data_IF_821022900954
#
_entry.id   IF_821022900954
#
_cell.length_a   1.000
_cell.length_b   1.000
_cell.length_c   1.000
_cell.angle_alpha   90.00
_cell.angle_beta   90.00
_cell.angle_gamma   90.00
#
_symmetry.space_group_name_H-M   'P 1'
#
loop_
_entity.id
_entity.type
_entity.pdbx_description
1 polymer ?
#
# COMPACT_ATOMS: atom_id res chain seq x y z
N UNK A 1 7.99 -35.53 -21.81
CA UNK A 1 7.92 -34.32 -20.41
C UNK A 1 6.50 -33.25 -20.78
N UNK A 2 5.45 -33.74 -19.71
CA UNK A 2 3.94 -33.42 -19.89
C UNK A 2 4.49 -31.22 -19.56
N UNK A 3 3.70 -30.69 -20.81
CA UNK A 3 3.73 -29.02 -20.35
C UNK A 3 2.91 -29.06 -18.96
N UNK A 4 2.29 -29.57 -18.37
CA UNK A 4 1.65 -29.50 -16.87
C UNK A 4 2.84 -29.79 -15.78
N UNK A 5 4.21 -30.86 -16.08
CA UNK A 5 5.12 -30.81 -14.80
C UNK A 5 5.81 -29.57 -15.08
N UNK A 6 6.24 -29.51 -16.24
CA UNK A 6 6.78 -27.79 -16.55
C UNK A 6 6.21 -26.66 -15.58
N UNK A 7 4.61 -26.09 -15.84
CA UNK A 7 4.06 -25.78 -15.40
C UNK A 7 4.29 -25.54 -13.74
N UNK A 8 3.66 -26.81 -13.23
CA UNK A 8 4.15 -26.53 -11.94
C UNK A 8 5.43 -26.21 -11.32
N UNK A 9 7.01 -26.38 -12.13
CA UNK A 9 8.16 -25.84 -11.57
C UNK A 9 8.28 -24.51 -11.94
N UNK A 10 7.46 -24.04 -12.89
CA UNK A 10 7.69 -22.26 -12.97
C UNK A 10 7.21 -21.71 -12.21
N UNK A 11 6.15 -22.15 -11.59
CA UNK A 11 5.05 -21.89 -10.75
C UNK A 11 5.60 -21.73 -9.03
N UNK A 12 6.20 -23.02 -9.26
CA UNK A 12 7.12 -23.22 -7.71
C UNK A 12 7.90 -21.90 -7.48
N UNK A 13 9.22 -21.89 -8.58
CA UNK A 13 10.59 -21.34 -8.76
C UNK A 13 9.76 -19.67 -8.48
N UNK A 14 8.97 -19.15 -9.34
CA UNK A 14 8.06 -18.00 -9.48
C UNK A 14 7.81 -17.42 -7.69
N UNK A 15 6.92 -18.54 -7.14
CA UNK A 15 5.97 -18.27 -6.03
C UNK A 15 7.27 -18.46 -4.80
N UNK A 16 8.70 -19.30 -5.08
CA UNK A 16 9.20 -19.51 -3.69
C UNK A 16 10.11 -18.12 -3.84
N UNK A 17 10.76 -18.02 -4.86
CA UNK A 17 11.98 -16.67 -5.08
C UNK A 17 12.07 -15.82 -5.07
N UNK A 18 11.00 -15.43 -6.59
CA UNK A 18 10.69 -13.90 -6.84
C UNK A 18 10.15 -13.46 -6.53
N UNK A 19 8.94 -13.93 -5.48
CA UNK A 19 8.01 -12.96 -4.47
C UNK A 19 8.89 -12.98 -3.09
N UNK A 20 9.56 -13.26 -2.59
CA UNK A 20 10.09 -13.67 -1.65
C UNK A 20 11.47 -12.17 -1.72
N UNK A 21 12.05 -12.31 -2.83
CA UNK A 21 13.01 -11.35 -3.34
C UNK A 21 12.17 -9.78 -3.25
N UNK A 22 11.06 -9.79 -4.16
CA UNK A 22 9.80 -8.69 -4.34
C UNK A 22 9.66 -8.27 -2.63
N UNK A 23 9.41 -9.25 -1.60
CA UNK A 23 8.77 -8.51 -0.63
C UNK A 23 9.70 -8.26 0.29
N UNK A 24 11.44 -8.48 0.69
CA UNK A 24 12.37 -8.33 0.85
C UNK A 24 12.60 -6.69 0.24
N UNK A 25 12.40 -6.14 -0.78
CA UNK A 25 12.84 -5.30 -1.89
C UNK A 25 12.19 -3.94 -1.45
N UNK A 26 10.58 -4.91 -1.04
CA UNK A 26 9.48 -3.84 -0.97
C UNK A 26 9.00 -3.26 0.52
N UNK A 27 10.04 -4.14 1.40
CA UNK A 27 9.88 -3.92 2.72
C UNK A 27 10.65 -3.08 2.89
N UNK A 28 12.47 -3.26 2.43
CA UNK A 28 13.45 -2.16 2.69
C UNK A 28 12.85 -0.63 2.02
N UNK A 29 12.74 -0.80 0.86
CA UNK A 29 11.78 0.63 -0.31
C UNK A 29 10.70 1.54 0.87
N UNK A 30 9.71 0.02 1.30
CA UNK A 30 8.63 1.10 2.02
C UNK A 30 9.22 1.82 3.76
N UNK A 31 10.40 1.23 4.03
CA UNK A 31 10.59 1.58 5.66
C UNK A 31 11.65 2.70 5.38
N UNK A 32 12.56 2.76 4.22
CA UNK A 32 13.11 4.18 3.66
C UNK A 32 12.04 5.11 3.13
N UNK A 33 11.03 5.11 2.69
CA UNK A 33 10.04 5.85 2.50
C UNK A 33 9.41 6.34 3.76
N UNK A 34 9.09 5.69 4.39
CA UNK A 34 8.80 6.42 6.09
C UNK A 34 9.87 6.99 6.80
N UNK A 35 10.77 6.33 6.91
CA UNK A 35 11.95 7.14 7.52
C UNK A 35 12.42 8.74 6.90
N UNK A 36 12.26 8.71 5.59
CA UNK A 36 12.52 9.51 4.90
C UNK A 36 11.35 10.77 4.81
N UNK A 37 10.22 10.54 4.88
CA UNK A 37 8.95 11.28 5.18
C UNK A 37 8.17 11.56 5.98
N UNK A 38 8.93 10.64 7.52
CA UNK A 38 9.00 10.88 8.87
C UNK A 38 9.68 12.32 9.19
N UNK A 39 10.70 12.67 8.57
CA UNK A 39 12.02 13.82 9.11
C UNK A 39 10.73 15.10 9.42
N UNK A 40 11.38 15.76 10.22
CA UNK A 40 10.10 17.20 10.82
C UNK A 40 10.61 18.19 9.18
N UNK A 41 11.88 18.21 8.59
CA UNK A 41 11.82 18.90 7.42
C UNK A 41 10.74 18.30 6.13
N UNK A 42 10.53 17.43 5.84
CA UNK A 42 8.98 16.94 4.92
C UNK A 42 7.32 16.71 6.00
N UNK A 43 7.52 17.00 7.09
CA UNK A 43 5.78 16.97 7.54
C UNK A 43 5.26 17.99 7.59
N UNK A 44 5.52 19.51 7.05
CA UNK A 44 5.26 20.38 6.86
C UNK A 44 4.30 20.23 5.37
N UNK A 45 4.67 19.33 4.97
CA UNK A 45 4.17 19.34 3.39
C UNK A 45 2.73 18.18 3.57
N UNK A 46 1.92 18.80 3.23
CA UNK A 46 0.23 18.07 2.87
C UNK A 46 0.87 16.27 2.26
N UNK A 47 1.44 16.84 1.11
CA UNK A 47 1.92 15.54 0.35
C UNK A 47 2.66 14.39 0.95
N UNK A 48 3.57 14.72 1.85
CA UNK A 48 4.17 13.69 2.65
C UNK A 48 3.38 12.49 3.43
N UNK A 49 2.34 13.31 3.87
CA UNK A 49 1.37 12.34 4.61
C UNK A 49 0.49 11.28 3.54
N UNK A 50 0.26 11.45 2.48
CA UNK A 50 -0.32 10.79 1.78
C UNK A 50 0.62 9.82 0.75
N UNK A 51 1.92 10.04 1.09
CA UNK A 51 3.14 8.74 0.90
C UNK A 51 3.23 7.75 2.58
N UNK A 52 3.46 8.59 3.06
CA UNK A 52 3.14 8.14 4.71
C UNK A 52 1.97 6.64 4.64
N UNK A 53 1.16 7.30 4.23
CA UNK A 53 -0.38 6.55 4.69
C UNK A 53 -0.03 5.36 3.17
N UNK A 54 0.22 5.47 2.20
CA UNK A 54 0.14 4.75 1.19
C UNK A 54 1.42 4.23 1.55
N UNK A 55 2.79 4.41 1.97
CA UNK A 55 3.91 3.53 2.54
C UNK A 55 3.14 2.15 3.12
N UNK A 56 2.33 2.76 4.47
CA UNK A 56 1.76 1.94 5.53
C UNK A 56 0.91 0.63 4.68
N UNK A 57 0.25 1.29 3.89
CA UNK A 57 -0.61 0.48 3.18
C UNK A 57 -0.11 -0.53 2.49
N UNK A 58 1.02 -0.26 1.32
CA UNK A 58 1.83 -1.39 0.81
C UNK A 58 2.57 -2.28 1.68
N UNK A 59 3.03 -1.97 2.84
CA UNK A 59 3.90 -2.57 4.09
C UNK A 59 2.72 -3.87 4.29
N UNK A 60 1.39 -3.17 4.59
CA UNK A 60 0.38 -4.16 4.78
C UNK A 60 -0.11 -5.04 3.97
N UNK A 61 -0.21 -4.74 2.55
CA UNK A 61 -0.33 -5.75 1.55
C UNK A 61 0.73 -6.72 1.45
N UNK A 62 1.93 -6.41 1.38
CA UNK A 62 3.05 -7.00 1.09
C UNK A 62 2.90 -7.96 2.36
N UNK A 63 2.75 -7.77 3.38
CA UNK A 63 2.43 -9.04 4.46
C UNK A 63 1.63 -9.57 4.31
N UNK A 64 0.25 -9.19 4.33
CA UNK A 64 -0.75 -9.99 4.35
C UNK A 64 -1.42 -10.56 3.11
N UNK A 65 -0.86 -10.05 1.95
CA UNK A 65 -1.30 -10.46 0.49
C UNK A 65 -0.07 -10.86 -0.11
N UNK A 66 0.99 -10.45 0.08
CA UNK A 66 2.41 -11.46 -0.73
C UNK A 66 3.24 -12.07 0.03
N UNK A 67 3.18 -12.11 1.31
CA UNK A 67 4.25 -13.47 2.31
C UNK A 67 3.33 -14.29 2.45
N UNK A 68 1.73 -14.41 2.78
CA UNK A 68 0.65 -15.54 2.76
C UNK A 68 1.00 -16.26 1.66
N UNK A 69 0.52 -15.47 0.76
CA UNK A 69 0.41 -16.09 -0.84
C UNK A 69 1.88 -17.04 -0.91
N UNK A 70 2.57 -16.85 -0.57
CA UNK A 70 4.17 -17.21 -0.78
C UNK A 70 4.50 -18.25 -0.21
N UNK A 71 3.99 -18.09 1.43
CA UNK A 71 3.83 -19.19 2.33
C UNK A 71 2.55 -20.53 1.97
N UNK A 72 1.69 -19.86 1.50
CA UNK A 72 0.39 -20.92 0.58
C UNK A 72 1.44 -22.17 -0.29
N UNK A 73 1.29 -21.30 -1.10
CA UNK A 73 2.33 -21.98 -2.14
C UNK A 73 3.11 -22.71 -2.39
N UNK A 74 4.49 -21.84 -1.30
CA UNK A 74 5.90 -22.55 -1.54
C UNK A 74 6.02 -23.60 -0.20
N UNK A 75 5.20 -23.41 0.54
CA UNK A 75 5.70 -24.45 1.45
C UNK A 75 4.23 -25.49 1.83
N UNK A 76 3.71 -25.24 0.82
CA UNK A 76 1.96 -26.31 1.23
C UNK A 76 1.33 -25.81 2.78
N UNK A 77 1.35 -24.87 3.06
CA UNK A 77 0.75 -24.20 4.55
C UNK A 77 -0.88 -24.44 4.22
N UNK A 78 -2.03 -25.17 4.25
CA UNK A 78 -3.31 -25.23 4.15
C UNK A 78 -4.07 -24.24 4.80
N UNK A 79 -3.83 -23.25 5.00
CA UNK A 79 -4.41 -22.06 5.85
C UNK A 79 -5.55 -21.78 5.19
N UNK A 80 -5.43 -21.42 4.28
CA UNK A 80 -7.05 -20.85 2.95
C UNK A 80 -7.94 -22.45 2.83
N UNK A 81 -7.28 -23.26 2.73
CA UNK A 81 -8.33 -24.72 2.41
C UNK A 81 -9.03 -25.17 3.57
N UNK A 82 -8.36 -24.75 5.08
CA UNK A 82 -9.22 -25.23 6.36
C UNK A 82 -10.13 -23.83 6.49
N UNK A 83 -10.00 -22.89 5.81
CA UNK A 83 -10.99 -21.74 6.58
C UNK A 83 -11.60 -20.84 5.39
N UNK A 84 -12.36 -20.98 4.78
CA UNK A 84 -12.99 -20.20 3.71
C UNK A 84 -12.84 -18.66 4.15
N UNK A 85 -13.49 -18.32 5.10
CA UNK A 85 -13.62 -17.40 5.58
C UNK A 85 -12.23 -16.49 5.29
N UNK A 86 -10.99 -17.07 6.01
CA UNK A 86 -9.79 -16.20 5.60
C UNK A 86 -9.47 -16.07 4.29
N UNK A 87 -9.80 -17.10 3.04
CA UNK A 87 -9.59 -16.97 1.92
C UNK A 87 -10.22 -15.47 1.26
N UNK A 88 -11.56 -15.46 1.91
CA UNK A 88 -12.43 -14.37 1.16
C UNK A 88 -11.56 -13.22 1.94
N UNK A 89 -11.40 -13.11 3.01
CA UNK A 89 -10.92 -11.89 3.43
C UNK A 89 -9.67 -11.28 2.96
N UNK A 90 -8.96 -12.66 3.05
CA UNK A 90 -7.59 -12.16 2.49
C UNK A 90 -7.67 -11.65 0.28
N UNK A 91 -8.26 -12.07 0.01
CA UNK A 91 -9.04 -11.67 -1.51
C UNK A 91 -9.50 -10.04 -1.08
N UNK A 92 -10.53 -10.02 -0.87
CA UNK A 92 -10.90 -8.62 -0.61
C UNK A 92 -9.73 -7.77 0.09
N UNK A 93 -9.26 -8.05 1.10
CA UNK A 93 -8.31 -7.18 1.99
C UNK A 93 -7.18 -6.39 0.53
N UNK A 94 -6.28 -7.79 -0.11
CA UNK A 94 -5.73 -7.42 -1.19
C UNK A 94 -6.19 -6.48 -2.11
N UNK A 95 -7.04 -6.86 -2.52
CA UNK A 95 -8.42 -5.80 -3.88
C UNK A 95 -8.18 -4.25 -2.92
N UNK A 96 -8.75 -4.81 -2.05
CA UNK A 96 -9.18 -3.38 -1.67
C UNK A 96 -7.96 -2.20 -1.12
N UNK A 97 -6.83 -2.96 -0.47
CA UNK A 97 -5.60 -2.27 -0.56
C UNK A 97 -4.34 -1.66 -1.71
N UNK A 98 -5.03 -2.80 -2.49
CA UNK A 98 -4.40 -2.32 -4.01
C UNK A 98 -5.27 -0.70 -4.61
N UNK A 99 -6.66 -0.64 -4.67
CA UNK A 99 -7.29 0.55 -5.04
C UNK A 99 -6.78 2.08 -4.19
N UNK A 100 -6.87 1.14 -2.81
CA UNK A 100 -6.68 2.52 -1.79
C UNK A 100 -4.97 3.10 -1.55
N UNK A 101 -3.96 2.07 -2.41
CA UNK A 101 -2.66 2.79 -2.75
C UNK A 101 -3.10 3.81 -4.04
N UNK A 102 -3.80 3.09 -5.16
CA UNK A 102 -3.72 3.88 -6.41
C UNK A 102 -4.54 5.58 -6.00
N UNK A 103 -5.28 5.25 -5.16
CA UNK A 103 -6.44 6.40 -4.46
C UNK A 103 -5.53 7.01 -4.13
N UNK A 104 -4.32 6.95 -3.01
CA UNK A 104 -3.76 7.92 -2.20
C UNK A 104 -2.61 8.89 -2.85
N UNK A 105 -1.95 7.80 -4.18
CA UNK A 105 -1.04 8.30 -5.20
C UNK A 105 -1.33 9.46 -6.29
N UNK A 106 -2.93 9.02 -6.63
CA UNK A 106 -3.54 10.06 -7.30
C UNK A 106 -4.10 11.14 -6.51
N UNK A 107 -4.20 11.32 -5.33
CA UNK A 107 -4.44 12.31 -4.52
C UNK A 107 -3.13 12.82 -4.02
N UNK A 108 -2.09 12.38 -3.92
CA UNK A 108 -0.85 13.09 -3.79
C UNK A 108 -0.43 14.09 -4.96
N UNK A 109 -0.80 13.51 -6.11
CA UNK A 109 -0.28 14.23 -7.35
C UNK A 109 -1.34 15.42 -7.63
N UNK A 110 -2.83 15.25 -7.32
CA UNK A 110 -3.40 16.52 -7.14
C UNK A 110 -3.25 17.68 -6.13
N UNK A 111 -2.92 17.05 -5.20
CA UNK A 111 -2.51 18.14 -4.13
C UNK A 111 -1.06 18.53 -4.21
N UNK A 112 -0.14 17.98 -4.97
CA UNK A 112 0.75 18.52 -5.70
C UNK A 112 0.70 19.77 -6.70
N UNK A 113 0.17 19.46 -7.29
CA UNK A 113 -0.36 19.96 -8.22
C UNK A 113 -1.24 21.51 -8.12
N UNK A 114 -2.59 21.08 -7.03
CA UNK A 114 -3.33 22.68 -6.49
C UNK A 114 -2.05 23.04 -6.13
N UNK A 115 -1.31 22.46 -5.06
CA UNK A 115 -0.04 23.59 -4.09
C UNK A 115 0.71 24.30 -4.87
N UNK A 116 1.33 23.56 -6.22
CA UNK A 116 2.10 24.62 -7.29
C UNK A 116 0.99 25.53 -7.83
N UNK A 117 0.46 25.12 -8.30
CA UNK A 117 -0.89 26.62 -8.95
C UNK A 117 -1.08 27.79 -8.19
N UNK A 118 -1.96 27.14 -6.84
CA UNK A 118 -1.49 28.47 -5.70
C UNK A 118 -0.76 29.41 -5.23
N UNK A 119 0.80 28.69 -5.23
CA UNK A 119 1.68 28.77 -4.94
C UNK A 119 2.21 30.49 -5.72
N UNK A 120 1.57 30.02 -7.16
CA UNK A 120 1.98 31.28 -8.25
C UNK A 120 0.67 32.43 -7.81
N UNK A 121 -0.66 32.00 -7.47
CA UNK A 121 -1.35 32.75 -7.46
C UNK A 121 -1.85 33.80 -6.04
N UNK A 122 -1.28 33.55 -5.18
CA UNK A 122 -1.53 33.69 -3.91
C UNK A 122 -1.19 33.95 -2.73
N UNK A 123 -0.61 34.92 -1.47
CA UNK A 123 -0.17 35.24 -0.64
C UNK A 123 -0.56 34.16 0.41
N UNK A 124 -1.48 34.08 0.53
CA UNK A 124 -2.34 33.06 1.68
C UNK A 124 -2.30 32.19 1.65
N UNK A 125 -1.35 31.35 1.41
CA UNK A 125 -0.15 30.03 1.89
C UNK A 125 -0.82 29.38 2.50
N UNK A 126 -0.69 29.53 4.03
CA UNK A 126 -1.31 29.16 4.93
C UNK A 126 -2.53 28.26 5.02
N UNK A 127 -3.32 29.47 5.01
CA UNK A 127 -4.81 28.75 4.94
C UNK A 127 -5.36 27.26 4.50
N UNK A 128 -4.09 27.86 2.74
CA UNK A 128 -4.96 26.72 2.14
C UNK A 128 -4.11 25.28 2.75
N UNK A 129 -2.96 25.27 3.27
CA UNK A 129 -1.97 24.16 3.87
C UNK A 129 -2.91 23.91 4.67
N UNK A 130 -3.54 24.18 6.02
CA UNK A 130 -4.20 23.79 7.02
C UNK A 130 -5.27 22.71 6.40
N UNK A 131 -6.22 23.93 5.42
CA UNK A 131 -7.12 22.77 5.26
C UNK A 131 -6.72 22.01 4.46
N UNK A 132 -5.77 21.71 3.43
CA UNK A 132 -5.55 20.54 2.71
C UNK A 132 -5.40 19.23 3.78
N UNK A 133 -4.40 19.76 4.57
CA UNK A 133 -3.77 18.83 6.45
C UNK A 133 -5.51 18.15 6.50
N UNK A 134 -6.10 18.74 6.85
CA UNK A 134 -7.32 18.44 7.55
C UNK A 134 -8.31 17.62 6.95
N UNK A 135 -8.13 17.94 5.55
CA UNK A 135 -9.27 17.01 4.08
C UNK A 135 -8.07 15.88 3.97
N UNK A 136 -6.71 15.43 3.27
CA UNK A 136 -5.87 14.50 4.09
C UNK A 136 -6.20 13.81 5.09
N UNK A 137 -6.00 13.88 6.38
CA UNK A 137 -6.45 13.42 7.43
C UNK A 137 -7.75 13.00 7.38
N UNK A 138 -8.94 13.43 6.90
CA UNK A 138 -10.12 13.28 6.96
C UNK A 138 -10.23 11.82 6.45
N UNK A 139 -9.54 11.82 4.93
CA UNK A 139 -9.70 11.36 3.85
C UNK A 139 -8.93 9.49 4.21
N UNK A 140 -7.84 9.82 5.05
CA UNK A 140 -6.82 8.42 5.50
C UNK A 140 -7.98 8.11 6.14
N UNK A 141 -8.69 9.05 7.98
CA UNK A 141 -9.35 8.43 8.34
C UNK A 141 -10.44 7.19 7.93
N UNK A 142 -11.57 8.39 7.17
CA UNK A 142 -11.99 7.17 5.96
C UNK A 142 -11.92 5.80 5.67
N UNK A 143 -10.88 6.13 4.72
CA UNK A 143 -10.02 5.00 4.23
C UNK A 143 -9.76 3.90 5.42
N UNK A 144 -9.74 4.24 6.29
CA UNK A 144 -8.73 3.17 7.69
C UNK A 144 -10.46 2.65 8.17
N UNK A 145 -11.52 3.60 8.48
CA UNK A 145 -13.17 2.86 8.52
C UNK A 145 -13.60 2.04 7.46
N UNK A 146 -13.32 2.81 6.52
CA UNK A 146 -14.21 1.30 5.62
C UNK A 146 -13.47 -0.08 5.53
N UNK A 147 -11.65 0.27 5.64
CA UNK A 147 -10.87 -0.78 5.85
C UNK A 147 -10.93 -1.78 7.26
N UNK A 148 -11.34 -1.06 8.10
CA UNK A 148 -12.00 -1.52 9.25
C UNK A 148 -13.65 -2.17 9.57
N UNK A 149 -14.43 -1.31 8.40
CA UNK A 149 -15.91 -2.44 8.86
C UNK A 149 -15.93 -3.43 7.72
N UNK A 150 -15.25 -4.09 6.81
CA UNK A 150 -15.11 -4.99 5.98
C UNK A 150 -14.03 -5.61 5.90
N UNK A 151 -12.91 -5.66 7.09
CA UNK A 151 -12.22 -6.80 7.86
C UNK A 151 -13.10 -7.57 8.89
#
# INVERSE_FOLDING_TARGET
>A
MNNTSAEFIRVYIISRYFYLIIFVIGMLGNIFNLVVFCRKKFRSNSCSLYFIAYSINNFMNLTIGLLLWSLTLGFHYDWEYKILIYCKIRRYFTHVNFLLSSCLLTMASLNRYARVRQAQLTENRDKYILFCKRRTTYIIIISIIIFCLIA
#
